data_IF_949721394090
#
_entry.id   IF_949721394090
#
_cell.length_a   1.000
_cell.length_b   1.000
_cell.length_c   1.000
_cell.angle_alpha   90.00
_cell.angle_beta   90.00
_cell.angle_gamma   90.00
#
_symmetry.space_group_name_H-M   'P 1'
#
loop_
_entity.id
_entity.type
_entity.pdbx_description
1 polymer ?
#
# COMPACT_ATOMS: atom_id res chain seq x y z
N UNK A 1 8.94 -14.33 -11.77
CA UNK A 1 8.40 -14.08 -10.37
C UNK A 1 8.02 -12.76 -10.37
N UNK A 2 8.38 -12.15 -11.23
CA UNK A 2 8.09 -10.72 -11.09
C UNK A 2 6.59 -9.94 -11.18
N UNK A 3 5.71 -11.02 -11.81
CA UNK A 3 4.37 -10.30 -12.02
C UNK A 3 3.53 -9.85 -11.22
N UNK A 4 3.35 -10.55 -9.96
CA UNK A 4 2.70 -10.36 -8.89
C UNK A 4 2.31 -9.37 -8.15
N UNK A 5 4.08 -8.95 -7.65
CA UNK A 5 3.97 -7.70 -6.72
C UNK A 5 3.42 -5.94 -7.61
N UNK A 6 3.54 -6.34 -8.94
CA UNK A 6 3.45 -4.64 -9.46
C UNK A 6 1.66 -4.44 -9.46
N UNK A 7 0.25 -5.33 -8.92
CA UNK A 7 -0.69 -4.95 -9.19
C UNK A 7 -0.94 -3.97 -7.98
N UNK A 8 -0.88 -4.32 -6.43
CA UNK A 8 -1.07 -3.59 -5.44
C UNK A 8 -0.22 -2.37 -5.34
N UNK A 9 0.92 -2.07 -5.55
CA UNK A 9 1.60 -0.54 -5.72
C UNK A 9 1.26 -0.06 -7.25
N UNK A 10 0.91 -0.71 -8.32
CA UNK A 10 0.14 0.39 -9.09
C UNK A 10 -1.10 0.93 -9.04
N UNK A 11 -1.67 -0.27 -8.55
CA UNK A 11 -3.12 0.66 -7.87
C UNK A 11 -3.07 1.85 -7.17
N UNK A 12 -2.24 1.55 -5.86
CA UNK A 12 -2.58 2.74 -5.19
C UNK A 12 -1.69 3.93 -5.92
N UNK A 13 -0.82 3.64 -6.46
CA UNK A 13 -0.13 4.43 -7.28
C UNK A 13 -1.32 5.57 -8.10
N UNK A 14 -1.88 4.50 -8.91
CA UNK A 14 -2.91 5.04 -9.93
C UNK A 14 -4.07 5.91 -8.96
N UNK A 15 -4.54 5.06 -7.96
CA UNK A 15 -5.30 6.40 -7.11
C UNK A 15 -4.80 7.16 -6.32
N UNK A 16 -3.80 7.55 -6.05
CA UNK A 16 -2.71 8.99 -5.69
C UNK A 16 -2.60 9.74 -6.70
N UNK A 17 -2.44 9.13 -8.25
CA UNK A 17 -2.62 10.35 -8.90
C UNK A 17 -4.06 10.43 -9.41
N UNK A 18 -4.48 10.12 -9.71
CA UNK A 18 -6.35 9.94 -9.59
C UNK A 18 -6.67 11.52 -8.68
N UNK A 19 -6.57 11.40 -7.42
CA UNK A 19 -6.46 12.10 -6.26
C UNK A 19 -5.73 13.53 -6.60
N UNK A 20 -4.61 13.36 -6.53
CA UNK A 20 -3.83 14.44 -6.88
C UNK A 20 -4.41 14.98 -8.42
N UNK A 21 -5.23 14.76 -9.32
CA UNK A 21 -5.46 15.41 -10.56
C UNK A 21 -6.96 15.78 -9.85
N UNK A 22 -7.48 15.10 -9.28
CA UNK A 22 -8.89 15.82 -8.50
C UNK A 22 -8.57 16.85 -7.78
N UNK A 23 -7.49 17.30 -6.86
CA UNK A 23 -7.01 18.02 -6.40
C UNK A 23 -7.24 19.27 -6.97
N UNK A 24 -5.83 19.32 -7.99
CA UNK A 24 -5.52 20.11 -8.71
C UNK A 24 -6.27 20.82 -9.84
N UNK A 25 -7.20 20.26 -10.22
CA UNK A 25 -8.30 20.58 -11.01
C UNK A 25 -9.30 21.16 -10.12
N UNK A 26 -9.89 20.98 -9.16
CA UNK A 26 -11.07 21.48 -8.04
C UNK A 26 -10.25 22.65 -7.49
N UNK A 27 -8.86 22.62 -7.25
CA UNK A 27 -8.57 24.11 -7.06
C UNK A 27 -7.72 25.15 -8.30
N UNK A 28 -7.93 24.62 -9.25
CA UNK A 28 -7.93 25.72 -10.35
C UNK A 28 -9.32 25.95 -10.69
N UNK A 29 -10.29 25.29 -10.81
CA UNK A 29 -11.59 25.84 -10.74
C UNK A 29 -12.16 26.80 -9.68
N UNK A 30 -12.13 26.59 -8.34
CA UNK A 30 -12.25 27.34 -7.67
C UNK A 30 -11.23 28.89 -7.33
N UNK A 31 -9.84 28.99 -7.67
CA UNK A 31 -9.23 30.10 -8.07
C UNK A 31 -10.12 30.78 -9.62
N UNK A 32 -10.36 30.54 -10.49
CA UNK A 32 -11.39 31.02 -11.64
C UNK A 32 -12.50 31.38 -10.76
N UNK A 33 -13.51 30.75 -10.30
CA UNK A 33 -14.65 31.36 -9.71
C UNK A 33 -14.55 32.77 -8.69
N UNK A 34 -13.46 32.66 -8.09
CA UNK A 34 -12.77 33.61 -6.30
C UNK A 34 -12.57 34.94 -7.59
N UNK A 35 -11.45 34.50 -8.29
CA UNK A 35 -11.42 35.81 -9.62
C UNK A 35 -12.47 36.82 -10.12
N UNK A 36 -13.27 36.05 -10.88
CA UNK A 36 -14.41 36.47 -10.98
C UNK A 36 -15.38 37.22 -10.20
N UNK A 37 -15.30 36.57 -9.15
CA UNK A 37 -16.45 37.42 -7.88
C UNK A 37 -15.50 38.72 -7.75
N UNK A 38 -14.52 38.54 -7.54
CA UNK A 38 -13.81 39.74 -7.15
C UNK A 38 -13.82 41.06 -7.85
N UNK A 39 -13.60 40.62 -9.31
CA UNK A 39 -13.52 41.59 -10.14
C UNK A 39 -15.38 42.08 -10.52
N UNK A 40 -16.11 41.67 -10.26
CA UNK A 40 -17.43 42.03 -10.90
C UNK A 40 -18.11 43.09 -9.67
N UNK A 41 -17.32 42.52 -7.94
CA UNK A 41 -17.50 43.16 -6.99
C UNK A 41 -16.55 44.78 -7.22
N UNK A 42 -15.66 45.00 -7.82
CA UNK A 42 -14.76 45.80 -7.89
C UNK A 42 -15.53 47.07 -8.83
N UNK A 43 -16.17 46.04 -9.65
CA UNK A 43 -17.11 47.10 -10.78
C UNK A 43 -18.17 47.32 -10.43
N UNK A 44 -19.21 46.95 -9.58
CA UNK A 44 -19.91 47.07 -9.13
C UNK A 44 -20.10 48.67 -7.83
N UNK A 45 -19.19 48.03 -6.93
CA UNK A 45 -19.08 49.42 -6.31
C UNK A 45 -18.42 50.66 -6.98
N UNK A 46 -17.66 50.67 -8.33
CA UNK A 46 -17.55 51.73 -8.78
C UNK A 46 -19.03 52.20 -9.38
N UNK A 47 -19.80 51.44 -9.87
CA UNK A 47 -20.82 51.84 -10.85
C UNK A 47 -22.03 52.98 -9.76
N UNK A 48 -21.83 51.78 -8.31
CA UNK A 48 -22.65 52.46 -7.15
C UNK A 48 -22.11 54.03 -6.86
N UNK A 49 -20.91 54.70 -6.53
CA UNK A 49 -20.08 55.66 -6.48
C UNK A 49 -20.35 56.90 -7.51
N UNK A 50 -19.89 56.17 -8.80
CA UNK A 50 -20.83 57.00 -10.23
C UNK A 50 -22.55 57.51 -10.18
N UNK A 51 -23.53 56.41 -9.45
CA UNK A 51 -24.73 56.62 -9.18
C UNK A 51 -25.31 57.88 -8.17
N UNK A 52 -24.08 57.76 -6.85
CA UNK A 52 -24.43 58.73 -6.09
C UNK A 52 -23.02 59.97 -6.50
N UNK A 53 -22.66 59.95 -7.35
CA UNK A 53 -21.92 61.46 -7.59
C UNK A 53 -23.04 61.88 -8.74
N UNK A 54 -23.40 61.26 -9.83
CA UNK A 54 -24.28 61.80 -10.71
C UNK A 54 -25.87 62.37 -10.10
N UNK A 55 -26.44 61.97 -8.94
CA UNK A 55 -28.00 62.52 -8.26
C UNK A 55 -26.93 63.70 -7.53
N UNK A 56 -25.72 63.64 -7.38
CA UNK A 56 -25.32 64.52 -6.67
C UNK A 56 -24.90 65.99 -7.10
N UNK A 57 -24.94 66.06 -8.78
CA UNK A 57 -23.66 66.80 -9.91
C UNK A 57 -25.58 67.19 -10.12
N UNK A 58 -26.78 66.29 -10.16
CA UNK A 58 -27.66 66.89 -10.73
C UNK A 58 -28.25 67.53 -9.67
N UNK A 59 -28.63 67.05 -8.29
CA UNK A 59 -28.50 68.53 -7.30
C UNK A 59 -27.79 69.56 -7.78
N UNK A 60 -26.69 69.64 -7.85
CA UNK A 60 -26.15 71.14 -7.77
C UNK A 60 -26.30 71.49 -8.98
N UNK A 61 -26.61 71.00 -10.19
CA UNK A 61 -27.32 71.83 -11.25
C UNK A 61 -28.81 72.37 -10.59
N UNK A 62 -29.08 71.42 -10.55
CA UNK A 62 -31.11 72.28 -9.96
C UNK A 62 -30.84 73.46 -9.06
N UNK A 63 -29.81 73.14 -7.75
CA UNK A 63 -30.07 74.35 -6.93
C UNK A 63 -29.25 75.52 -7.13
N UNK A 64 -28.11 75.38 -8.25
CA UNK A 64 -27.20 76.59 -8.23
C UNK A 64 -27.91 77.29 -9.44
N UNK A 65 -28.70 76.66 -10.13
CA UNK A 65 -29.60 77.20 -10.94
C UNK A 65 -31.28 78.27 -10.41
N UNK A 66 -31.72 77.64 -9.08
CA UNK A 66 -32.72 78.03 -8.19
C UNK A 66 -32.30 79.37 -7.72
N UNK A 67 -30.98 78.88 -6.76
CA UNK A 67 -30.56 80.08 -5.97
C UNK A 67 -29.97 81.46 -6.59
N UNK A 68 -29.69 81.37 -7.73
CA UNK A 68 -28.91 82.52 -8.85
C UNK A 68 -30.70 82.84 -9.11
N UNK A 69 -31.76 82.22 -9.75
CA UNK A 69 -33.11 82.57 -10.02
C UNK A 69 -33.66 83.71 -9.38
N UNK A 70 -33.40 83.23 -7.69
CA UNK A 70 -33.91 83.94 -7.07
C UNK A 70 -33.29 85.01 -6.32
N UNK A 71 -31.50 84.72 -5.83
CA UNK A 71 -30.80 86.07 -5.47
C UNK A 71 -30.07 86.52 -6.62
N UNK A 72 -30.04 86.39 -7.92
CA UNK A 72 -29.32 87.17 -8.79
C UNK A 72 -27.55 87.59 -8.98
N UNK A 73 -27.32 86.17 -7.70
CA UNK A 73 -25.93 86.68 -7.45
C UNK A 73 -25.09 85.42 -8.07
N UNK A 74 -24.01 86.16 -9.09
CA UNK A 74 -23.43 84.62 -9.91
C UNK A 74 -22.69 83.33 -9.19
N UNK A 75 -22.23 83.70 -8.03
CA UNK A 75 -21.23 82.78 -7.18
C UNK A 75 -22.49 82.02 -7.02
N UNK A 76 -23.53 81.54 -6.95
CA UNK A 76 -24.58 80.85 -7.35
C UNK A 76 -24.36 79.71 -8.32
N UNK A 77 -23.62 80.13 -9.26
CA UNK A 77 -23.68 78.83 -10.42
C UNK A 77 -22.71 78.49 -10.26
N UNK A 78 -21.36 78.24 -9.53
CA UNK A 78 -20.28 77.38 -9.68
C UNK A 78 -21.05 75.86 -9.13
N UNK A 79 -21.66 75.85 -8.43
CA UNK A 79 -21.92 74.34 -8.55
C UNK A 79 -22.38 73.90 -9.73
N UNK A 80 -23.80 75.05 -10.61
CA UNK A 80 -24.70 74.41 -11.93
C UNK A 80 -23.50 73.80 -12.91
N UNK A 81 -22.40 75.16 -13.01
CA UNK A 81 -21.24 74.53 -13.78
C UNK A 81 -20.35 73.36 -13.89
N UNK A 82 -20.20 72.97 -12.28
CA UNK A 82 -19.31 71.74 -12.08
C UNK A 82 -20.07 70.31 -12.39
N UNK A 83 -21.45 70.84 -11.99
CA UNK A 83 -22.39 69.25 -11.99
C UNK A 83 -22.43 69.51 -13.38
N UNK A 84 -22.77 70.64 -14.46
CA UNK A 84 -22.82 70.63 -15.64
C UNK A 84 -21.82 70.06 -16.92
N UNK A 85 -20.38 70.17 -16.49
CA UNK A 85 -19.18 69.64 -16.80
C UNK A 85 -18.93 68.03 -16.49
N UNK A 86 -19.30 67.97 -15.20
CA UNK A 86 -18.99 66.53 -14.76
C UNK A 86 -19.72 65.48 -15.31
N UNK A 87 -21.62 66.00 -14.87
CA UNK A 87 -22.65 64.39 -15.20
C UNK A 87 -22.56 63.91 -16.04
N UNK A 88 -22.45 64.49 -17.54
CA UNK A 88 -22.29 64.06 -19.15
C UNK A 88 -21.07 62.91 -19.01
N UNK A 89 -19.60 63.12 -18.33
CA UNK A 89 -18.47 62.21 -18.17
C UNK A 89 -19.20 61.10 -17.43
N UNK A 90 -19.59 61.40 -15.89
CA UNK A 90 -19.75 60.69 -15.16
C UNK A 90 -21.10 59.30 -15.50
N UNK A 91 -21.93 59.91 -16.40
CA UNK A 91 -23.02 58.98 -17.42
C UNK A 91 -22.74 58.44 -17.68
N UNK A 92 -21.69 58.63 -18.97
CA UNK A 92 -20.84 57.85 -20.11
C UNK A 92 -20.11 56.91 -19.04
N UNK A 93 -19.60 56.97 -18.09
CA UNK A 93 -18.57 56.18 -17.45
C UNK A 93 -19.41 54.84 -16.86
N UNK A 94 -20.30 55.32 -16.18
CA UNK A 94 -21.85 54.49 -15.97
C UNK A 94 -22.30 53.75 -17.30
N UNK A 95 -22.42 54.24 -18.06
CA UNK A 95 -22.78 53.46 -19.18
C UNK A 95 -21.88 52.01 -19.73
N UNK A 96 -20.37 52.52 -19.25
CA UNK A 96 -19.65 51.89 -19.78
C UNK A 96 -19.54 50.53 -18.81
N UNK A 97 -19.87 51.18 -17.29
CA UNK A 97 -19.39 50.07 -16.39
C UNK A 97 -20.38 48.74 -16.69
N UNK A 98 -22.04 49.64 -16.75
CA UNK A 98 -23.43 48.74 -17.35
C UNK A 98 -23.53 47.65 -18.19
N UNK A 99 -22.37 48.02 -19.38
CA UNK A 99 -22.13 47.25 -20.36
C UNK A 99 -21.08 46.14 -19.78
N UNK A 100 -20.10 46.14 -18.99
CA UNK A 100 -19.15 45.52 -18.69
C UNK A 100 -19.81 43.86 -17.79
N UNK A 101 -20.85 44.98 -16.79
CA UNK A 101 -21.88 44.32 -15.97
C UNK A 101 -23.06 43.30 -16.45
N UNK A 102 -23.20 44.15 -17.82
CA UNK A 102 -23.89 42.73 -19.28
C UNK A 102 -25.49 42.90 -18.26
N UNK A 103 -25.22 44.53 -17.76
CA UNK A 103 -27.13 45.24 -17.38
C UNK A 103 -27.82 45.95 -18.57
N UNK A 104 -28.65 45.28 -19.53
CA UNK A 104 -28.89 46.19 -20.53
C UNK A 104 -30.08 46.94 -19.91
N UNK A 105 -30.85 46.61 -18.71
CA UNK A 105 -31.94 47.13 -18.65
C UNK A 105 -31.09 48.87 -17.44
N UNK A 106 -29.87 48.73 -16.74
CA UNK A 106 -29.56 49.78 -16.06
C UNK A 106 -29.06 50.80 -17.59
N UNK A 107 -28.60 50.35 -18.10
CA UNK A 107 -27.48 50.83 -19.64
C UNK A 107 -28.93 51.86 -20.02
N UNK A 108 -30.06 50.99 -20.52
CA UNK A 108 -31.34 52.02 -20.91
C UNK A 108 -31.59 52.90 -20.03
N UNK A 109 -31.41 53.07 -18.54
CA UNK A 109 -32.18 53.82 -17.87
C UNK A 109 -30.62 54.82 -17.51
N UNK A 110 -29.58 54.78 -17.46
CA UNK A 110 -28.43 55.78 -17.70
C UNK A 110 -28.87 56.69 -19.45
N UNK A 111 -29.12 56.11 -20.09
CA UNK A 111 -29.55 56.55 -21.21
C UNK A 111 -31.06 57.38 -21.44
N UNK A 112 -31.74 57.43 -21.18
CA UNK A 112 -32.93 57.83 -20.22
C UNK A 112 -32.73 59.15 -19.46
N UNK A 113 -31.59 58.95 -18.69
CA UNK A 113 -31.03 59.94 -17.69
C UNK A 113 -30.11 60.59 -17.91
N UNK A 114 -29.79 60.37 -19.17
CA UNK A 114 -29.06 61.50 -19.82
C UNK A 114 -29.99 62.45 -21.18
N UNK A 115 -30.86 61.49 -21.25
CA UNK A 115 -32.02 62.64 -22.29
C UNK A 115 -32.59 63.53 -21.10
N UNK A 116 -32.82 62.83 -20.23
CA UNK A 116 -33.52 64.15 -19.20
C UNK A 116 -32.82 64.91 -18.68
N UNK A 117 -31.46 64.87 -18.48
CA UNK A 117 -30.30 66.12 -17.98
C UNK A 117 -30.66 67.15 -19.31
N UNK A 118 -30.35 66.42 -20.55
CA UNK A 118 -30.24 67.19 -21.59
C UNK A 118 -31.76 67.95 -21.60
N UNK A 119 -32.67 67.54 -20.98
CA UNK A 119 -34.14 68.09 -21.66
C UNK A 119 -34.02 69.17 -20.37
N UNK A 120 -33.93 68.97 -19.19
CA UNK A 120 -33.95 70.15 -18.13
C UNK A 120 -32.67 71.00 -18.83
N UNK A 121 -31.50 70.98 -18.64
CA UNK A 121 -30.62 71.87 -19.03
C UNK A 121 -31.49 73.11 -20.47
N UNK A 122 -31.98 71.65 -21.39
CA UNK A 122 -32.20 73.14 -23.11
C UNK A 122 -34.05 73.74 -22.45
N UNK A 123 -34.39 73.05 -21.71
CA UNK A 123 -36.34 73.71 -21.30
C UNK A 123 -35.86 74.58 -20.01
N UNK A 124 -35.37 74.38 -18.89
CA UNK A 124 -35.56 74.55 -17.37
C UNK A 124 -34.26 75.25 -17.63
N UNK A 125 -32.83 75.07 -17.28
CA UNK A 125 -31.88 76.04 -16.83
C UNK A 125 -31.30 76.93 -17.39
N UNK A 126 -31.31 77.05 -19.13
CA UNK A 126 -31.38 78.40 -20.14
C UNK A 126 -32.40 78.91 -20.16
N UNK A 127 -33.64 78.47 -19.87
CA UNK A 127 -34.46 79.96 -19.89
C UNK A 127 -34.98 80.80 -18.38
N UNK A 128 -34.39 79.81 -17.52
CA UNK A 128 -34.42 80.48 -16.14
C UNK A 128 -33.09 81.31 -15.78
N UNK A 129 -32.07 81.25 -16.43
CA UNK A 129 -30.60 82.04 -16.57
C UNK A 129 -31.10 82.82 -17.65
N UNK A 130 -31.28 83.04 -18.44
CA UNK A 130 -31.24 83.82 -19.64
C UNK A 130 -32.81 84.58 -19.97
N UNK A 131 -33.43 83.59 -19.76
CA UNK A 131 -35.01 84.23 -19.91
C UNK A 131 -35.95 85.20 -18.78
N UNK A 132 -37.26 86.29 -19.39
CA UNK A 132 -37.93 86.87 -18.88
C UNK A 132 -39.04 86.17 -18.63
N UNK A 133 -39.20 84.54 -18.17
CA UNK A 133 -40.53 83.52 -18.37
C UNK A 133 -41.04 83.50 -16.85
N UNK A 134 -42.06 83.20 -16.69
CA UNK A 134 -42.94 82.87 -15.35
C UNK A 134 -42.09 81.46 -14.90
N UNK A 135 -41.33 82.19 -13.38
CA UNK A 135 -40.63 81.02 -12.78
C UNK A 135 -41.11 80.02 -12.24
N UNK A 136 -42.48 80.19 -12.01
CA UNK A 136 -43.09 79.21 -10.92
C UNK A 136 -43.89 77.73 -12.46
N UNK A 137 -44.03 77.93 -13.47
CA UNK A 137 -43.80 77.12 -14.39
C UNK A 137 -42.92 76.53 -14.82
N UNK A 138 -41.54 76.84 -14.96
CA UNK A 138 -40.54 76.68 -14.92
C UNK A 138 -40.48 75.38 -13.61
N UNK A 139 -40.70 75.81 -12.52
CA UNK A 139 -40.22 75.07 -11.65
C UNK A 139 -41.00 74.06 -11.56
N UNK A 140 -42.46 73.58 -12.32
CA UNK A 140 -43.22 72.81 -11.63
C UNK A 140 -42.87 71.71 -12.92
N UNK A 141 -42.57 72.24 -13.81
CA UNK A 141 -42.08 71.25 -15.25
C UNK A 141 -40.47 70.81 -14.80
N UNK A 142 -39.58 71.52 -14.24
CA UNK A 142 -38.68 71.07 -13.85
C UNK A 142 -38.16 69.83 -12.74
N UNK A 143 -39.08 70.29 -11.63
CA UNK A 143 -39.68 69.28 -10.71
C UNK A 143 -39.65 67.68 -11.57
N UNK A 144 -40.49 67.79 -12.33
CA UNK A 144 -40.85 66.31 -13.02
C UNK A 144 -40.18 65.77 -13.80
N UNK A 145 -38.82 66.79 -14.15
CA UNK A 145 -38.00 66.23 -14.97
C UNK A 145 -36.32 65.37 -13.05
N UNK A 146 -36.66 66.43 -13.06
CA UNK A 146 -35.71 66.11 -11.70
C UNK A 146 -35.75 64.41 -11.17
N UNK A 147 -37.21 64.65 -10.65
CA UNK A 147 -38.15 63.36 -10.35
C UNK A 147 -37.66 62.26 -11.22
N UNK A 148 -38.17 62.15 -12.19
CA UNK A 148 -37.72 61.31 -12.90
C UNK A 148 -35.99 60.65 -13.44
N UNK A 149 -34.86 62.03 -13.26
CA UNK A 149 -33.82 61.56 -13.37
C UNK A 149 -33.75 61.11 -12.13
N UNK A 150 -34.04 61.35 -10.76
CA UNK A 150 -33.97 60.43 -9.62
C UNK A 150 -34.61 58.90 -9.88
N UNK A 151 -35.76 58.71 -10.24
CA UNK A 151 -36.24 57.22 -10.54
C UNK A 151 -35.23 56.53 -11.60
N UNK A 152 -34.59 57.30 -12.68
CA UNK A 152 -33.99 56.65 -13.42
C UNK A 152 -32.67 56.12 -12.86
N UNK A 153 -31.89 57.01 -12.01
CA UNK A 153 -30.76 56.59 -10.87
C UNK A 153 -31.02 55.46 -10.07
N UNK A 154 -32.29 55.38 -9.28
CA UNK A 154 -32.56 54.57 -8.19
C UNK A 154 -32.90 53.46 -9.01
N UNK A 155 -33.64 53.15 -10.14
CA UNK A 155 -33.78 51.87 -10.99
C UNK A 155 -32.23 51.53 -11.35
N UNK A 156 -31.06 52.45 -11.88
CA UNK A 156 -30.09 51.72 -12.18
C UNK A 156 -29.04 51.06 -10.17
N UNK A 157 -29.23 51.91 -9.44
CA UNK A 157 -29.15 51.11 -8.37
C UNK A 157 -29.75 50.08 -7.37
N UNK A 158 -30.83 49.60 -8.79
CA UNK A 158 -31.85 48.45 -7.88
C UNK A 158 -30.98 47.34 -8.88
N UNK A 159 -30.87 47.73 -9.98
CA UNK A 159 -30.08 46.77 -10.83
C UNK A 159 -28.56 46.58 -10.40
N UNK A 160 -28.20 47.38 -9.84
CA UNK A 160 -26.61 46.78 -9.65
C UNK A 160 -26.56 46.26 -8.31
N UNK A 161 -27.43 46.90 -6.78
CA UNK A 161 -27.97 46.04 -6.04
C UNK A 161 -28.15 44.26 -6.90
N UNK A 162 -29.44 44.05 -6.87
CA UNK A 162 -29.47 43.11 -7.69
C UNK A 162 -28.33 41.80 -8.18
N UNK A 163 -27.44 42.69 -8.87
CA UNK A 163 -26.29 42.18 -9.56
C UNK A 163 -25.32 41.45 -8.45
N UNK A 164 -25.51 42.64 -7.05
CA UNK A 164 -24.37 42.62 -6.27
C UNK A 164 -24.64 40.87 -5.32
N UNK A 165 -26.09 41.16 -5.04
CA UNK A 165 -26.54 39.98 -4.44
C UNK A 165 -26.61 38.69 -4.80
N UNK A 166 -26.66 38.51 -6.17
CA UNK A 166 -26.56 37.16 -7.40
C UNK A 166 -24.82 36.73 -7.13
N UNK A 167 -24.23 38.10 -6.84
CA UNK A 167 -22.64 37.58 -6.95
C UNK A 167 -22.68 36.99 -5.61
N UNK A 168 -22.88 37.48 -4.86
CA UNK A 168 -22.72 37.20 -3.43
C UNK A 168 -23.09 35.92 -3.10
N UNK A 169 -24.08 35.38 -3.74
CA UNK A 169 -24.46 34.18 -3.35
C UNK A 169 -24.02 33.21 -4.23
N UNK A 170 -23.61 32.99 -5.62
CA UNK A 170 -22.38 32.66 -6.92
C UNK A 170 -21.59 32.17 -5.66
N UNK A 171 -20.75 33.72 -4.58
CA UNK A 171 -19.65 33.27 -4.00
C UNK A 171 -19.67 32.52 -2.87
N UNK A 172 -20.82 32.70 -2.30
CA UNK A 172 -21.11 31.56 -0.79
C UNK A 172 -21.33 30.10 -1.27
N UNK A 173 -22.23 29.94 -2.76
CA UNK A 173 -22.20 28.62 -3.21
C UNK A 173 -20.67 28.05 -3.85
N UNK A 174 -19.46 28.66 -4.08
CA UNK A 174 -18.51 28.57 -4.65
C UNK A 174 -17.83 27.87 -3.45
N UNK A 175 -17.74 29.02 -2.09
CA UNK A 175 -17.35 28.44 -0.83
C UNK A 175 -17.81 27.11 -0.45
N UNK A 176 -18.80 27.26 -0.07
CA UNK A 176 -19.82 25.49 0.00
C UNK A 176 -19.27 24.49 -0.96
N UNK A 177 -19.03 24.43 -1.87
CA UNK A 177 -18.11 23.52 -2.86
C UNK A 177 -16.71 23.72 -2.48
N UNK A 178 -15.80 24.56 -2.23
CA UNK A 178 -14.44 24.24 -1.71
C UNK A 178 -14.63 23.39 -0.58
N UNK A 179 -15.45 24.29 0.38
CA UNK A 179 -15.62 23.20 1.50
C UNK A 179 -15.89 21.69 1.38
N UNK A 180 -16.91 21.32 0.66
CA UNK A 180 -17.28 20.15 0.53
C UNK A 180 -15.59 19.36 -0.05
N UNK A 181 -15.46 20.30 -1.33
CA UNK A 181 -14.53 19.58 -2.01
C UNK A 181 -13.15 18.94 -1.05
N UNK A 182 -12.38 20.22 -0.10
CA UNK A 182 -11.90 19.67 0.95
C UNK A 182 -12.00 18.50 1.58
N UNK A 183 -13.19 18.00 2.05
CA UNK A 183 -13.58 17.55 3.61
C UNK A 183 -13.39 16.19 2.27
N UNK A 184 -14.04 15.55 1.06
CA UNK A 184 -14.29 14.57 0.32
C UNK A 184 -12.65 14.45 -0.66
N UNK A 185 -11.68 15.09 -0.18
CA UNK A 185 -10.41 14.89 -0.80
C UNK A 185 -9.41 14.11 0.67
N UNK A 186 -9.66 14.55 1.83
CA UNK A 186 -9.54 14.30 3.24
C UNK A 186 -10.13 12.67 3.21
N UNK A 187 -11.22 13.04 3.28
CA UNK A 187 -11.54 11.27 3.03
C UNK A 187 -11.02 10.18 2.44
N UNK A 188 -11.05 10.53 0.82
CA UNK A 188 -10.18 9.86 0.02
C UNK A 188 -8.79 9.33 0.80
N UNK A 189 -8.15 10.87 1.04
CA UNK A 189 -6.67 10.31 1.45
C UNK A 189 -6.81 9.40 2.47
N UNK A 190 -7.42 9.65 3.94
CA UNK A 190 -8.01 8.44 4.89
C UNK A 190 -8.35 7.03 4.41
N UNK A 191 -9.36 6.94 3.06
CA UNK A 191 -9.91 5.81 2.94
C UNK A 191 -8.54 5.21 2.30
N UNK A 192 -7.50 5.55 1.31
CA UNK A 192 -6.38 5.11 0.62
C UNK A 192 -5.40 4.72 1.65
N UNK A 193 -5.35 5.58 2.74
CA UNK A 193 -4.46 5.02 3.74
C UNK A 193 -4.93 3.44 4.53
N UNK A 194 -6.44 3.31 4.90
CA UNK A 194 -6.70 2.54 5.67
C UNK A 194 -6.59 1.13 4.57
N UNK A 195 -6.96 1.27 3.33
CA UNK A 195 -6.44 0.12 2.25
C UNK A 195 -5.69 -0.29 2.18
N UNK A 196 -4.17 1.11 1.76
CA UNK A 196 -3.09 0.10 2.09
C UNK A 196 -2.75 -0.37 3.52
N UNK A 197 -3.26 0.16 4.60
CA UNK A 197 -2.87 -0.47 5.89
C UNK A 197 -3.38 -1.82 6.15
N UNK A 198 -4.26 -2.15 5.84
CA UNK A 198 -5.46 -3.42 5.34
C UNK A 198 -4.58 -4.44 4.40
N UNK A 199 -3.86 -4.11 3.18
CA UNK A 199 -3.28 -4.88 2.55
C UNK A 199 -2.53 -5.04 3.32
N UNK A 200 -1.42 -4.39 3.86
CA UNK A 200 0.40 -4.48 4.67
C UNK A 200 -0.46 -5.87 5.34
N UNK A 201 -1.47 -5.91 6.60
CA UNK A 201 -1.54 -6.65 7.12
C UNK A 201 -2.45 -7.87 6.62
N UNK A 202 -2.51 -7.85 5.71
CA UNK A 202 -3.29 -9.02 5.12
C UNK A 202 -2.01 -9.52 4.17
N UNK A 203 -0.91 -9.07 3.68
CA UNK A 203 0.42 -9.80 3.17
C UNK A 203 1.21 -10.21 4.88
N UNK A 204 1.15 -9.40 6.19
CA UNK A 204 1.66 -9.95 7.25
C UNK A 204 1.37 -11.66 7.39
N UNK A 205 0.10 -11.65 7.86
CA UNK A 205 -0.32 -12.83 8.22
C UNK A 205 -0.16 -14.15 6.94
N UNK A 206 0.12 -13.44 5.75
CA UNK A 206 0.00 -14.55 4.82
C UNK A 206 1.75 -15.05 4.60
N UNK A 207 2.84 -14.00 5.31
CA UNK A 207 3.95 -14.58 5.32
C UNK A 207 4.47 -15.41 6.37
N UNK A 208 3.67 -15.50 7.21
CA UNK A 208 4.07 -15.92 8.20
C UNK A 208 3.25 -17.33 8.86
N UNK A 209 2.27 -17.64 7.72
CA UNK A 209 1.65 -18.99 7.45
C UNK A 209 2.66 -19.74 6.78
N UNK A 210 3.01 -18.81 5.71
CA UNK A 210 4.12 -19.56 4.87
C UNK A 210 5.77 -19.96 5.66
N UNK A 211 6.09 -18.98 6.25
CA UNK A 211 7.10 -19.56 7.39
C UNK A 211 7.01 -20.80 8.19
N UNK A 212 5.42 -20.73 8.71
CA UNK A 212 5.26 -22.09 10.09
C UNK A 212 5.47 -23.12 8.66
N UNK A 213 4.79 -23.44 7.66
CA UNK A 213 4.86 -24.01 6.72
C UNK A 213 5.78 -25.06 6.49
N UNK A 214 7.02 -24.03 6.35
CA UNK A 214 8.51 -24.23 6.14
C UNK A 214 8.94 -24.55 6.75
N UNK A 215 8.91 -24.09 8.13
CA UNK A 215 9.50 -24.60 9.43
C UNK A 215 8.88 -26.00 9.93
N UNK A 216 7.86 -26.65 9.38
CA UNK A 216 7.55 -27.72 9.99
C UNK A 216 7.83 -28.42 8.84
N UNK A 217 7.90 -28.42 7.31
CA UNK A 217 8.62 -29.02 6.89
C UNK A 217 9.90 -29.66 6.80
N UNK A 218 10.30 -28.56 7.09
CA UNK A 218 12.03 -28.55 7.65
C UNK A 218 12.46 -29.46 8.81
N UNK A 219 11.65 -29.54 9.36
CA UNK A 219 11.96 -30.13 11.49
C UNK A 219 11.23 -31.28 10.78
N UNK A 220 10.31 -31.84 10.26
CA UNK A 220 9.99 -33.05 9.62
C UNK A 220 10.58 -33.96 8.87
N UNK A 221 11.46 -33.58 7.93
CA UNK A 221 12.66 -33.43 7.02
C UNK A 221 13.65 -34.06 7.79
N UNK A 222 14.12 -33.07 8.49
CA UNK A 222 15.17 -33.29 9.66
C UNK A 222 14.99 -34.80 10.36
N UNK A 223 13.72 -34.59 10.93
CA UNK A 223 13.51 -35.58 12.12
C UNK A 223 13.61 -37.20 11.05
N UNK A 224 12.92 -37.47 9.99
CA UNK A 224 12.91 -38.40 9.06
C UNK A 224 14.63 -38.65 8.86
N UNK A 225 15.21 -37.93 8.13
CA UNK A 225 16.68 -38.09 8.23
C UNK A 225 17.27 -38.41 9.29
N UNK A 226 17.01 -37.60 10.00
CA UNK A 226 17.95 -38.36 11.85
C UNK A 226 17.67 -39.45 11.71
N UNK A 227 16.00 -39.85 11.80
CA UNK A 227 15.79 -41.42 12.44
C UNK A 227 16.35 -42.37 10.99
N UNK A 228 16.53 -42.24 9.88
CA UNK A 228 16.94 -43.02 8.66
C UNK A 228 18.38 -43.24 9.10
N UNK A 229 19.07 -42.36 9.53
CA UNK A 229 21.07 -42.16 9.38
C UNK A 229 20.90 -43.00 11.08
N UNK A 230 20.20 -42.70 12.30
CA UNK A 230 20.26 -43.67 13.24
C UNK A 230 19.98 -45.18 12.55
N UNK A 231 18.89 -45.61 12.04
CA UNK A 231 18.60 -46.99 11.61
C UNK A 231 19.95 -47.45 11.34
N UNK A 232 20.53 -46.74 10.00
CA UNK A 232 21.41 -47.07 9.24
C UNK A 232 22.66 -47.22 10.12
N UNK A 233 22.73 -46.39 10.74
CA UNK A 233 24.53 -46.68 12.02
C UNK A 233 24.22 -47.97 12.72
N UNK A 234 23.01 -48.29 13.05
CA UNK A 234 23.12 -49.67 13.49
C UNK A 234 23.02 -50.74 12.87
N UNK A 235 22.62 -50.71 11.91
CA UNK A 235 22.31 -52.06 10.53
C UNK A 235 23.86 -52.10 9.94
N UNK A 236 24.92 -50.62 9.71
CA UNK A 236 26.43 -50.69 9.45
C UNK A 236 27.22 -51.44 10.50
N UNK A 237 26.89 -51.07 12.17
CA UNK A 237 27.26 -51.43 13.45
C UNK A 237 27.57 -52.93 13.84
N UNK A 238 26.16 -53.22 13.00
CA UNK A 238 26.02 -54.96 13.27
C UNK A 238 26.54 -55.61 12.25
N UNK A 239 26.52 -55.53 11.05
CA UNK A 239 27.54 -55.50 9.77
C UNK A 239 28.98 -55.87 10.25
N UNK A 240 29.66 -54.79 10.60
CA UNK A 240 30.93 -54.49 11.06
C UNK A 240 31.47 -55.88 12.09
N UNK A 241 30.28 -56.15 12.82
CA UNK A 241 30.57 -57.04 14.15
C UNK A 241 30.80 -58.07 14.23
N UNK A 242 29.92 -58.65 12.32
CA UNK A 242 29.80 -59.76 11.79
C UNK A 242 30.91 -60.88 10.91
N UNK A 243 31.69 -59.24 10.84
CA UNK A 243 33.22 -59.55 9.89
C UNK A 243 33.64 -60.71 10.31
N UNK A 244 33.91 -62.01 9.70
CA UNK A 244 34.84 -62.93 9.71
C UNK A 244 36.52 -62.31 10.17
N UNK A 245 37.28 -63.09 11.41
CA UNK A 245 38.39 -62.35 11.73
C UNK A 245 39.34 -63.07 10.49
N UNK A 246 40.38 -62.82 10.24
CA UNK A 246 41.45 -62.89 10.13
C UNK A 246 42.57 -64.36 10.80
N UNK A 247 42.68 -65.29 9.85
CA UNK A 247 43.17 -66.93 10.60
C UNK A 247 44.39 -66.72 10.97
N UNK A 248 45.06 -67.13 11.92
CA UNK A 248 46.21 -66.64 12.21
C UNK A 248 47.25 -67.96 11.53
N UNK A 249 49.05 -66.77 11.26
CA UNK A 249 50.01 -67.40 10.74
C UNK A 249 50.03 -67.83 11.66
N UNK A 250 50.45 -69.48 11.33
CA UNK A 250 51.13 -70.39 11.82
C UNK A 250 52.65 -71.23 10.88
N UNK A 251 53.34 -71.29 11.55
CA UNK A 251 54.96 -71.70 11.09
C UNK A 251 54.37 -73.39 10.30
N UNK A 252 53.65 -73.89 10.76
CA UNK A 252 53.96 -75.23 10.24
C UNK A 252 52.24 -75.49 9.45
N UNK A 253 51.68 -74.66 9.53
CA UNK A 253 50.03 -75.01 8.36
C UNK A 253 50.00 -73.35 7.59
N UNK A 254 49.40 -73.81 6.77
CA UNK A 254 48.69 -72.01 5.83
C UNK A 254 47.51 -72.53 5.71
N UNK A 255 47.09 -71.52 6.60
CA UNK A 255 45.38 -71.47 6.29
C UNK A 255 44.98 -70.86 5.62
N UNK A 256 43.83 -70.78 4.63
CA UNK A 256 43.47 -70.04 4.06
C UNK A 256 41.85 -70.09 3.73
N UNK A 257 40.88 -69.03 3.77
CA UNK A 257 39.45 -68.67 3.45
C UNK A 257 38.87 -68.19 2.90
N UNK A 258 38.00 -68.73 2.09
CA UNK A 258 36.89 -67.39 0.83
C UNK A 258 35.63 -67.73 1.62
N UNK A 259 35.05 -66.45 2.17
CA UNK A 259 34.27 -66.38 1.96
C UNK A 259 33.24 -65.43 1.22
N UNK A 260 32.30 -65.89 0.24
CA UNK A 260 31.32 -65.31 -0.78
C UNK A 260 29.97 -65.52 -0.88
N UNK A 261 29.36 -64.11 -0.14
CA UNK A 261 27.81 -64.10 0.03
C UNK A 261 27.20 -64.31 -1.04
N UNK A 262 26.09 -64.66 -0.48
CA UNK A 262 24.79 -65.20 -1.95
C UNK A 262 24.23 -63.58 -2.44
N UNK A 263 24.16 -62.27 -1.56
CA UNK A 263 23.83 -61.51 -2.08
C UNK A 263 24.46 -60.32 -1.59
N UNK A 264 24.36 -59.24 -2.05
CA UNK A 264 24.82 -57.99 -1.66
C UNK A 264 23.98 -57.22 -0.42
N UNK A 265 23.14 -57.71 -0.13
CA UNK A 265 21.96 -57.55 0.97
C UNK A 265 22.00 -58.02 1.84
N UNK A 266 22.58 -59.86 1.48
CA UNK A 266 22.75 -60.46 2.85
C UNK A 266 24.32 -60.67 3.75
N UNK A 267 24.89 -59.44 3.48
CA UNK A 267 26.08 -59.49 3.58
C UNK A 267 26.08 -60.12 5.26
N UNK A 268 25.48 -60.65 6.48
CA UNK A 268 24.95 -61.32 7.07
C UNK A 268 25.27 -62.74 6.92
N UNK A 269 25.73 -63.93 7.21
CA UNK A 269 25.49 -65.11 6.63
C UNK A 269 25.60 -66.20 7.97
N UNK A 270 24.81 -67.16 8.16
CA UNK A 270 25.26 -68.05 9.37
C UNK A 270 26.46 -69.00 9.18
N UNK A 271 27.35 -68.68 8.03
CA UNK A 271 28.33 -69.55 7.78
C UNK A 271 29.53 -69.00 8.43
N UNK A 272 30.19 -69.85 8.81
CA UNK A 272 31.48 -69.34 10.00
C UNK A 272 32.84 -70.34 10.18
N UNK A 273 33.67 -69.66 9.39
CA UNK A 273 35.45 -70.21 10.35
C UNK A 273 35.75 -69.75 11.28
N UNK A 274 36.80 -70.03 12.16
CA UNK A 274 37.77 -69.96 13.02
C UNK A 274 38.51 -70.58 13.22
N UNK A 275 39.70 -69.71 13.68
CA UNK A 275 41.10 -71.07 13.94
C UNK A 275 41.82 -70.68 14.89
N UNK A 276 42.51 -70.93 15.76
CA UNK A 276 42.85 -70.75 17.11
C UNK A 276 44.27 -71.01 17.99
N UNK A 277 45.17 -70.61 18.16
CA UNK A 277 46.52 -71.34 18.72
C UNK A 277 45.99 -71.65 19.91
N UNK A 278 46.14 -72.90 20.64
CA UNK A 278 45.86 -73.42 21.97
C UNK A 278 47.28 -72.93 22.34
N UNK A 279 47.37 -73.56 24.13
CA UNK A 279 48.22 -73.00 25.25
C UNK A 279 49.37 -74.03 24.45
N UNK A 280 49.52 -75.53 24.22
CA UNK A 280 49.80 -77.16 24.32
C UNK A 280 50.28 -76.93 22.81
N UNK A 281 50.78 -75.99 21.58
CA UNK A 281 51.27 -76.19 20.68
C UNK A 281 49.94 -76.95 19.72
N UNK A 282 48.57 -76.86 19.84
CA UNK A 282 47.68 -77.19 18.97
C UNK A 282 47.44 -76.17 18.72
N UNK A 283 46.69 -76.68 17.43
CA UNK A 283 45.50 -75.66 16.89
C UNK A 283 44.48 -76.49 16.45
N UNK A 284 43.33 -75.48 16.86
CA UNK A 284 41.81 -75.75 16.84
C UNK A 284 41.33 -74.93 15.39
N UNK A 285 40.95 -75.66 14.52
CA UNK A 285 39.80 -75.43 13.53
C UNK A 285 38.34 -75.83 13.31
N UNK A 286 37.62 -74.42 13.18
CA UNK A 286 35.74 -74.72 13.47
C UNK A 286 35.72 -74.14 12.20
N UNK A 287 34.83 -75.08 11.43
CA UNK A 287 34.00 -74.30 10.94
C UNK A 287 32.26 -74.37 11.11
N UNK A 288 31.25 -73.78 11.05
CA UNK A 288 29.91 -74.17 10.71
C UNK A 288 29.13 -73.38 10.31
N UNK A 289 27.84 -73.84 9.79
CA UNK A 289 26.69 -73.19 9.43
C UNK A 289 25.15 -73.13 10.63
N UNK A 290 24.28 -71.82 10.75
CA UNK A 290 23.29 -71.85 11.35
C UNK A 290 22.08 -71.77 10.43
N UNK A 291 21.42 -72.85 10.55
CA UNK A 291 19.87 -72.78 10.20
C UNK A 291 19.14 -71.05 10.00
N UNK A 292 18.96 -70.57 8.93
CA UNK A 292 18.76 -69.82 8.65
C UNK A 292 19.08 -68.52 7.78
N UNK A 293 18.59 -67.24 8.11
CA UNK A 293 19.40 -66.25 7.49
C UNK A 293 19.08 -64.66 7.73
N UNK A 294 20.13 -64.07 7.91
CA UNK A 294 19.92 -62.57 8.49
C UNK A 294 20.40 -62.31 9.90
N UNK A 295 19.71 -60.85 10.45
CA UNK A 295 20.57 -60.97 11.77
C UNK A 295 20.14 -62.00 13.09
N UNK A 296 19.27 -62.52 12.65
CA UNK A 296 19.15 -63.82 14.00
C UNK A 296 20.01 -64.70 14.29
N UNK A 297 20.33 -65.25 12.57
CA UNK A 297 21.39 -66.12 12.63
C UNK A 297 23.01 -65.98 12.49
N UNK A 298 23.07 -64.23 12.38
CA UNK A 298 24.20 -64.09 12.56
C UNK A 298 24.77 -63.98 14.22
N UNK A 299 23.78 -63.44 15.16
CA UNK A 299 23.59 -63.54 16.41
C UNK A 299 24.17 -64.66 17.10
N UNK A 300 23.26 -65.94 16.31
CA UNK A 300 23.53 -67.46 17.02
C UNK A 300 24.52 -67.64 16.33
N UNK A 301 25.23 -67.15 15.65
CA UNK A 301 26.79 -67.43 14.48
C UNK A 301 28.14 -67.04 15.95
N UNK A 302 27.45 -65.85 16.32
CA UNK A 302 28.88 -65.27 17.12
C UNK A 302 29.07 -65.49 18.69
N UNK A 303 27.52 -65.90 19.04
CA UNK A 303 27.51 -67.08 20.15
C UNK A 303 28.25 -68.30 20.16
N UNK A 304 27.91 -69.17 18.99
CA UNK A 304 28.55 -70.38 18.87
C UNK A 304 29.99 -70.04 19.00
N UNK A 305 30.17 -69.51 17.89
CA UNK A 305 32.07 -69.33 17.86
C UNK A 305 32.48 -69.09 18.96
N UNK A 306 31.97 -68.12 20.11
CA UNK A 306 32.57 -66.95 21.22
C UNK A 306 32.29 -68.69 22.07
N UNK A 307 31.61 -69.39 22.30
CA UNK A 307 31.45 -70.66 23.51
C UNK A 307 32.47 -71.78 23.01
N UNK A 308 32.50 -71.68 21.36
CA UNK A 308 33.27 -73.00 20.84
C UNK A 308 34.65 -72.41 21.25
N UNK A 309 35.35 -71.30 21.17
CA UNK A 309 36.71 -70.32 21.10
C UNK A 309 36.87 -70.53 22.88
N UNK A 310 35.57 -70.32 23.69
CA UNK A 310 36.27 -70.68 25.06
C UNK A 310 35.98 -71.64 25.92
N UNK A 311 34.99 -72.89 25.44
CA UNK A 311 35.28 -73.75 25.77
C UNK A 311 36.47 -75.15 25.37
N UNK A 312 37.37 -74.83 24.20
CA UNK A 312 38.48 -74.78 23.40
C UNK A 312 39.50 -74.54 24.38
N UNK A 313 39.49 -73.43 25.42
CA UNK A 313 40.41 -72.82 26.26
C UNK A 313 40.59 -73.63 27.55
N UNK A 314 39.53 -74.86 27.37
CA UNK A 314 39.40 -75.58 29.02
C UNK A 314 40.03 -76.91 28.66
N UNK A 315 38.93 -77.41 27.69
CA UNK A 315 39.13 -78.58 27.55
C UNK A 315 39.51 -78.37 25.58
N UNK A 316 40.90 -78.57 25.11
CA UNK A 316 40.61 -78.92 23.77
C UNK A 316 40.12 -80.04 22.72
N UNK A 317 39.84 -80.97 23.46
CA UNK A 317 38.89 -82.31 22.66
C UNK A 317 37.50 -81.91 22.09
N UNK A 318 37.79 -81.92 20.42
CA UNK A 318 36.71 -81.49 20.17
C UNK A 318 35.17 -82.25 20.28
N UNK A 319 35.08 -83.17 20.84
CA UNK A 319 34.04 -83.85 21.14
C UNK A 319 33.17 -83.20 22.66
N UNK A 320 34.15 -83.30 23.71
CA UNK A 320 34.01 -82.20 24.37
C UNK A 320 33.61 -80.88 24.33
N UNK A 321 34.36 -80.03 23.53
CA UNK A 321 33.90 -78.89 23.10
C UNK A 321 32.42 -78.68 22.55
N UNK A 322 32.06 -79.55 21.34
CA UNK A 322 31.00 -79.94 20.51
C UNK A 322 29.97 -79.96 21.77
N UNK A 323 30.23 -80.91 22.69
CA UNK A 323 28.81 -81.27 23.94
C UNK A 323 28.71 -79.72 24.95
N UNK A 324 29.88 -79.18 25.43
CA UNK A 324 29.63 -78.23 26.49
C UNK A 324 28.83 -77.10 25.58
N UNK A 325 29.11 -76.39 24.65
CA UNK A 325 28.76 -75.81 23.06
C UNK A 325 27.04 -75.66 23.19
N UNK A 326 26.98 -77.30 22.66
CA UNK A 326 25.48 -77.78 22.57
C UNK A 326 24.69 -77.45 23.74
N UNK A 327 25.00 -78.47 24.54
CA UNK A 327 24.28 -78.06 26.06
C UNK A 327 23.84 -76.64 26.40
N UNK A 328 25.01 -75.28 25.92
CA UNK A 328 24.36 -74.09 26.03
C UNK A 328 23.45 -73.58 25.16
N UNK A 329 23.74 -73.85 23.75
CA UNK A 329 22.91 -73.50 22.40
C UNK A 329 21.31 -73.68 22.82
N UNK A 330 21.55 -75.38 23.27
CA UNK A 330 19.93 -75.83 23.70
C UNK A 330 19.45 -75.02 24.91
N UNK A 331 19.99 -74.37 25.83
CA UNK A 331 19.43 -73.55 26.86
C UNK A 331 19.22 -72.55 26.26
N UNK A 332 20.21 -71.62 25.62
CA UNK A 332 19.52 -70.64 24.52
C UNK A 332 18.27 -70.34 23.70
N UNK A 333 17.84 -72.07 23.40
CA UNK A 333 16.51 -72.29 22.50
C UNK A 333 17.45 -71.44 21.21
N UNK A 334 18.71 -71.05 20.49
CA UNK A 334 19.28 -71.08 19.39
C UNK A 334 18.90 -72.05 18.50
N UNK A 335 18.92 -71.14 17.55
CA UNK A 335 18.52 -71.82 15.73
C UNK A 335 19.62 -73.12 15.70
N UNK A 336 19.30 -74.24 14.76
CA UNK A 336 20.01 -75.57 14.26
C UNK A 336 21.60 -75.04 14.24
N UNK A 337 22.86 -75.45 14.39
CA UNK A 337 23.59 -74.91 13.83
C UNK A 337 24.46 -76.52 13.74
N UNK A 338 25.05 -76.62 11.80
CA UNK A 338 26.24 -78.02 12.04
C UNK A 338 27.67 -77.09 12.17
N UNK A 339 28.47 -77.71 12.93
CA UNK A 339 29.67 -77.16 13.31
C UNK A 339 30.47 -78.09 13.08
N UNK A 340 31.88 -78.21 12.09
CA UNK A 340 32.75 -79.16 12.25
C UNK A 340 33.78 -78.54 13.15
N UNK A 341 33.99 -79.20 14.15
CA UNK A 341 35.78 -78.81 14.66
C UNK A 341 36.53 -80.05 14.79
N UNK A 342 37.66 -79.21 14.43
CA UNK A 342 39.08 -80.11 14.08
C UNK A 342 40.63 -80.07 14.65
N UNK A 343 40.96 -80.91 15.70
CA UNK A 343 42.17 -80.34 16.91
C UNK A 343 43.32 -81.05 15.84
N UNK A 344 44.33 -80.46 15.63
CA UNK A 344 45.78 -80.55 15.14
C UNK A 344 46.45 -80.18 15.97
N UNK A 345 47.20 -81.48 16.68
CA UNK A 345 48.33 -82.03 17.58
C UNK A 345 49.79 -81.48 16.66
N UNK A 346 50.60 -80.91 17.20
CA UNK A 346 52.16 -80.87 17.11
C UNK A 346 52.49 -82.17 17.28
N UNK A 347 53.10 -83.30 16.51
CA UNK A 347 53.62 -84.45 16.90
C UNK A 347 54.38 -84.18 17.42
N UNK A 348 54.77 -85.01 18.93
CA UNK A 348 56.28 -85.13 19.03
C UNK A 348 57.26 -85.64 18.49
N UNK A 349 58.54 -85.12 18.79
CA UNK A 349 59.35 -85.37 18.15
C UNK A 349 59.58 -87.06 18.15
N UNK A 350 59.96 -87.46 17.19
CA UNK A 350 60.01 -89.31 17.24
C UNK A 350 61.29 -88.74 18.28
#
# INVERSE_FOLDING_TARGET
MTRRLLTPLGLTLIFLLLVVSVLVGGGFVIRSLLAQAVSNGEHVRAARILVSDALQFQVDEETGVRGYATARDPVLLEPYYEGRSLLPATLSRMNVLATSLQLPAAQHRVDDATSTNRQWLRQIATPMLYGRRHPHVLELHGKILVDRFRADMHAVDGALAAREAQTDAHAQRAIIWVDSFAIAAVLTIVLAAAIFTLQQYRLGLRLERERERTERERRESAEMRAAYQAEKRIADTLQEAFVQRDLPQLPMLRLSATYVPATEEAKIGGDWYDAFKLPKDGVLLAIGDVAGHGIEAAVAMNLARQLLTACALVDPNPGSILQQVNAQLVRDASPMITATVVLIEAGKPE
#
